data_IF_071325317504
#
_entry.id   IF_071325317504
#
_cell.length_a   1.000
_cell.length_b   1.000
_cell.length_c   1.000
_cell.angle_alpha   90.00
_cell.angle_beta   90.00
_cell.angle_gamma   90.00
#
_symmetry.space_group_name_H-M   'P 1'
#
loop_
_entity.id
_entity.type
_entity.pdbx_description
1 polymer ?
#
# COMPACT_ATOMS: atom_id res chain seq x y z
N UNK A 1 26.91 -9.49 -10.13
CA UNK A 1 26.46 -10.34 -9.45
C UNK A 1 25.99 -11.96 -10.45
N UNK A 2 26.69 -12.72 -11.15
CA UNK A 2 26.68 -13.40 -12.21
C UNK A 2 25.79 -14.72 -11.81
N UNK A 3 24.81 -15.21 -12.67
CA UNK A 3 23.54 -16.13 -12.15
C UNK A 3 24.53 -17.52 -11.93
N UNK A 4 25.74 -17.37 -12.44
CA UNK A 4 26.56 -18.91 -11.71
C UNK A 4 26.95 -19.26 -10.30
N UNK A 5 26.69 -18.25 -9.57
CA UNK A 5 27.03 -18.09 -8.30
C UNK A 5 26.01 -18.46 -7.07
N UNK A 6 24.97 -18.61 -7.63
CA UNK A 6 23.62 -19.10 -7.18
C UNK A 6 23.03 -20.44 -6.89
N UNK A 7 23.24 -20.70 -5.78
CA UNK A 7 22.30 -22.06 -5.48
C UNK A 7 20.73 -22.64 -5.45
N UNK A 8 20.97 -23.26 -6.45
CA UNK A 8 19.14 -23.95 -6.40
C UNK A 8 18.40 -22.85 -5.12
N UNK A 9 18.67 -22.97 -4.22
CA UNK A 9 18.09 -22.64 -2.82
C UNK A 9 18.27 -20.57 -2.89
N UNK A 10 18.74 -20.18 -3.27
CA UNK A 10 18.91 -19.02 -3.02
C UNK A 10 18.40 -18.23 -4.57
N UNK A 11 17.53 -18.69 -5.62
CA UNK A 11 16.75 -18.10 -6.19
C UNK A 11 15.53 -18.27 -5.90
N UNK A 12 14.87 -19.28 -4.63
CA UNK A 12 13.80 -19.01 -3.80
C UNK A 12 13.44 -18.12 -3.29
N UNK A 13 14.79 -17.14 -2.26
CA UNK A 13 14.76 -16.44 -1.69
C UNK A 13 14.54 -14.85 -2.28
N UNK A 14 15.15 -14.37 -3.41
CA UNK A 14 15.13 -13.30 -4.41
C UNK A 14 13.45 -13.76 -4.96
N UNK A 15 13.42 -14.46 -5.82
CA UNK A 15 12.21 -14.31 -6.81
C UNK A 15 11.14 -14.53 -5.13
N UNK A 16 11.13 -14.70 -3.46
CA UNK A 16 10.00 -14.58 -3.26
C UNK A 16 9.96 -13.50 -2.57
N UNK A 17 11.26 -12.82 -2.48
CA UNK A 17 11.19 -11.26 -2.03
C UNK A 17 10.96 -10.41 -2.81
N UNK A 18 10.66 -10.62 -4.54
CA UNK A 18 10.35 -9.95 -5.28
C UNK A 18 9.10 -9.62 -5.24
N UNK A 19 7.94 -10.98 -5.24
CA UNK A 19 6.80 -11.09 -4.79
C UNK A 19 5.98 -10.36 -3.98
N UNK A 20 6.76 -10.27 -2.93
CA UNK A 20 6.60 -9.41 -1.06
C UNK A 20 6.61 -7.99 -1.48
N UNK A 21 7.72 -7.50 -2.18
CA UNK A 21 8.04 -5.94 -2.41
C UNK A 21 7.77 -5.47 -3.64
N UNK A 22 7.43 -6.18 -4.64
CA UNK A 22 7.20 -5.52 -5.87
C UNK A 22 5.67 -5.76 -6.32
N UNK A 23 5.16 -4.70 -5.41
CA UNK A 23 3.66 -4.33 -5.37
C UNK A 23 3.64 -3.27 -5.41
N UNK A 24 3.03 -2.66 -6.66
CA UNK A 24 2.57 -0.93 -6.50
C UNK A 24 1.53 -0.20 -5.85
N UNK A 25 1.46 -1.01 -4.82
CA UNK A 25 -0.05 -1.24 -3.97
C UNK A 25 1.01 -1.18 -2.68
N UNK A 26 1.21 0.07 -2.40
CA UNK A 26 1.73 0.32 -0.77
C UNK A 26 1.35 -0.15 0.64
N UNK A 27 0.36 -1.06 0.03
CA UNK A 27 -0.15 -1.67 1.12
C UNK A 27 -0.28 -3.32 1.01
N UNK A 28 0.64 -3.96 0.52
CA UNK A 28 1.11 -5.64 0.21
C UNK A 28 -0.33 -6.51 0.15
N UNK A 29 -1.59 -5.90 -0.40
CA UNK A 29 -3.17 -6.46 -0.45
C UNK A 29 -2.91 -6.99 -1.37
N UNK A 30 -3.66 -8.45 -1.58
CA UNK A 30 -3.66 -9.06 -2.58
C UNK A 30 -5.09 -8.70 -3.75
N UNK A 31 -5.03 -8.51 -5.18
CA UNK A 31 -5.92 -7.87 -5.47
C UNK A 31 -7.69 -8.32 -5.18
N UNK A 32 -7.59 -9.86 -4.55
CA UNK A 32 -8.78 -10.28 -4.08
C UNK A 32 -9.45 -9.58 -2.35
N UNK A 33 -8.26 -9.59 -1.70
CA UNK A 33 -7.98 -9.02 -0.29
C UNK A 33 -8.38 -7.51 -0.61
N UNK A 34 -8.49 -6.46 -1.71
CA UNK A 34 -8.85 -5.22 -1.91
C UNK A 34 -10.32 -5.03 -2.65
N UNK A 35 -10.58 -5.83 -3.26
CA UNK A 35 -12.09 -6.49 -3.58
C UNK A 35 -12.64 -6.30 -2.14
N UNK A 36 -12.53 -7.20 -1.06
CA UNK A 36 -13.35 -7.93 0.09
C UNK A 36 -13.36 -6.32 1.03
N UNK A 37 -12.33 -5.69 0.85
CA UNK A 37 -11.91 -4.85 2.05
C UNK A 37 -12.31 -3.53 1.92
N UNK A 38 -13.10 -3.43 0.60
CA UNK A 38 -12.90 -1.77 -0.38
C UNK A 38 -14.92 -1.50 -0.21
N UNK A 39 -15.59 -0.57 0.08
CA UNK A 39 -16.99 -0.71 -0.34
C UNK A 39 -18.22 -1.74 -0.55
N UNK A 40 -17.67 -2.48 0.80
CA UNK A 40 -18.99 -3.24 1.34
C UNK A 40 -20.09 -2.39 1.89
N UNK A 41 -21.42 -3.05 1.56
CA UNK A 41 -22.70 -2.33 2.01
C UNK A 41 -22.93 -2.85 3.68
N UNK A 42 -22.31 -1.54 4.33
CA UNK A 42 -22.68 -1.52 5.88
C UNK A 42 -23.68 -0.30 6.00
N UNK A 43 -24.70 -0.27 6.97
CA UNK A 43 -26.40 1.02 6.60
C UNK A 43 -25.28 1.80 7.78
N UNK A 44 -24.43 1.60 8.28
CA UNK A 44 -23.71 2.92 8.92
C UNK A 44 -22.06 3.30 8.55
N UNK A 45 -21.97 2.38 7.38
CA UNK A 45 -20.50 2.38 6.81
C UNK A 45 -20.49 3.32 5.58
N UNK A 46 -21.82 3.78 5.19
CA UNK A 46 -21.85 4.85 4.45
C UNK A 46 -21.28 6.28 4.80
N UNK A 47 -22.19 6.28 5.96
CA UNK A 47 -21.47 7.84 6.90
C UNK A 47 -19.96 7.15 7.82
N UNK A 48 -19.87 6.58 8.15
CA UNK A 48 -18.13 6.26 8.37
C UNK A 48 -17.46 6.41 7.41
N UNK A 49 -17.67 5.92 5.70
CA UNK A 49 -16.66 6.35 4.39
C UNK A 49 -16.61 7.42 4.55
N UNK A 50 -17.73 8.23 4.69
CA UNK A 50 -18.05 10.09 4.74
C UNK A 50 -16.72 10.57 5.51
N UNK A 51 -16.79 10.34 6.53
CA UNK A 51 -16.06 10.89 7.55
C UNK A 51 -14.70 10.32 7.95
N UNK A 52 -14.43 9.06 7.26
CA UNK A 52 -12.79 8.71 7.20
C UNK A 52 -12.60 9.20 5.80
N UNK A 53 -13.22 9.71 4.86
CA UNK A 53 -12.40 10.47 3.74
C UNK A 53 -12.06 11.46 3.91
N UNK A 54 -12.80 12.36 4.47
CA UNK A 54 -13.05 13.75 5.27
C UNK A 54 -11.43 14.19 5.79
N UNK A 55 -11.69 13.22 7.14
CA UNK A 55 -9.86 13.17 7.97
C UNK A 55 -8.97 12.96 6.94
N UNK A 56 -9.05 12.03 6.45
CA UNK A 56 -7.68 11.50 5.34
C UNK A 56 -7.70 13.02 4.06
N UNK A 57 -8.55 13.09 3.81
CA UNK A 57 -8.01 14.48 3.03
C UNK A 57 -7.63 15.84 3.61
N UNK A 58 -8.19 16.21 5.08
CA UNK A 58 -7.37 16.74 5.14
C UNK A 58 -6.10 16.67 6.19
N UNK A 59 -6.11 15.35 6.57
CA UNK A 59 -4.35 14.90 7.10
C UNK A 59 -3.19 14.92 5.86
N UNK A 60 -3.80 14.88 4.17
CA UNK A 60 -3.19 14.91 3.98
C UNK A 60 -2.20 16.63 3.00
N UNK A 61 -3.76 17.43 3.20
CA UNK A 61 -3.22 18.57 3.27
C UNK A 61 -2.01 18.99 4.18
N UNK A 62 -2.52 18.83 5.34
CA UNK A 62 -1.74 18.67 6.28
C UNK A 62 -0.20 18.87 6.19
N UNK A 63 -0.53 17.38 5.61
CA UNK A 63 1.38 16.30 5.33
C UNK A 63 2.27 17.24 4.17
N UNK A 64 1.00 17.80 2.75
CA UNK A 64 1.34 18.39 1.84
C UNK A 64 1.94 20.03 2.19
N UNK A 65 1.07 20.24 2.92
CA UNK A 65 1.28 21.68 3.82
C UNK A 65 3.00 21.53 4.24
N UNK A 66 3.24 20.86 5.21
CA UNK A 66 4.62 20.51 6.19
C UNK A 66 5.54 20.24 4.96
N UNK A 67 5.44 19.45 3.97
CA UNK A 67 6.91 19.09 3.24
C UNK A 67 6.92 20.28 1.97
N UNK A 68 5.83 21.22 1.44
CA UNK A 68 6.23 22.72 1.34
C UNK A 68 7.06 23.32 1.84
N UNK A 69 6.84 23.57 3.36
CA UNK A 69 7.82 24.26 4.41
C UNK A 69 8.88 23.69 4.72
N UNK A 70 8.97 22.87 4.25
CA UNK A 70 10.34 21.80 4.90
C UNK A 70 11.55 22.16 3.46
N UNK A 71 10.78 22.49 2.23
CA UNK A 71 11.75 22.60 1.10
C UNK A 71 12.12 24.08 0.88
N UNK A 72 11.59 25.02 1.45
CA UNK A 72 11.51 26.37 1.39
C UNK A 72 12.64 26.81 3.00
#
# INVERSE_FOLDING_TARGET
>A
MSESHFDEYEHYNFEYDKHIYSGHSGKQRTKKEASEHTNHFDPSGHSRKIVTKLQNTEQNKKMENSKVAQKS
#
